data_IF_731419394710
#
_entry.id   IF_731419394710
#
_cell.length_a   1.000
_cell.length_b   1.000
_cell.length_c   1.000
_cell.angle_alpha   90.00
_cell.angle_beta   90.00
_cell.angle_gamma   90.00
#
_symmetry.space_group_name_H-M   'P 1'
#
loop_
_entity.id
_entity.type
_entity.pdbx_description
1 polymer ?
#
# COMPACT_ATOMS: atom_id res chain seq x y z
N UNK A 1 -2.83 11.77 -3.28
CA UNK A 1 -4.01 11.96 -3.26
C UNK A 1 -4.42 10.76 -2.03
N UNK A 2 -5.77 10.55 -1.40
CA UNK A 2 -6.24 9.81 -0.65
C UNK A 2 -7.37 9.06 -1.19
N UNK A 3 -7.46 7.78 -0.98
CA UNK A 3 -8.47 6.79 -1.46
C UNK A 3 -8.62 6.00 -0.34
N UNK A 4 -10.35 5.99 -0.37
CA UNK A 4 -11.18 4.73 0.61
C UNK A 4 -10.70 3.59 0.23
N UNK A 5 -10.97 2.64 1.01
CA UNK A 5 -10.56 1.20 0.81
C UNK A 5 -11.51 0.18 -0.18
N UNK A 6 -12.93 1.03 -0.41
CA UNK A 6 -13.33 0.43 -1.42
C UNK A 6 -12.76 0.85 -2.72
N UNK A 7 -12.55 2.32 -2.81
CA UNK A 7 -11.54 2.46 -4.00
C UNK A 7 -10.25 2.21 -4.10
N UNK A 8 -9.63 1.71 -3.14
CA UNK A 8 -8.85 0.83 -3.26
C UNK A 8 -8.73 -0.57 -3.77
N UNK A 9 -9.90 -1.12 -3.25
CA UNK A 9 -10.68 -2.19 -3.65
C UNK A 9 -11.20 -2.96 -5.15
N UNK A 10 -11.07 -1.41 -5.79
CA UNK A 10 -11.77 -1.32 -7.16
C UNK A 10 -10.90 -1.10 -7.93
N UNK A 11 -9.84 -0.74 -7.59
CA UNK A 11 -8.67 -0.21 -8.43
C UNK A 11 -7.24 -1.29 -8.38
N UNK A 12 -7.94 -2.23 -7.72
CA UNK A 12 -6.43 -2.99 -7.33
C UNK A 12 -5.45 -3.74 -8.09
N UNK A 13 -6.76 -4.45 -9.31
CA UNK A 13 -5.95 -4.61 -10.24
C UNK A 13 -5.10 -4.21 -11.79
N UNK A 14 -5.78 -2.72 -11.70
CA UNK A 14 -4.74 -1.88 -12.40
C UNK A 14 -3.97 -0.98 -11.74
N UNK A 15 -3.58 -1.09 -10.51
CA UNK A 15 -2.29 -0.51 -9.31
C UNK A 15 -1.63 -1.70 -8.78
N UNK A 16 -0.61 -0.76 -8.18
CA UNK A 16 1.05 -1.31 -7.39
C UNK A 16 0.21 -1.09 -6.02
N UNK A 17 0.23 -2.00 -5.07
CA UNK A 17 -0.58 -1.90 -3.89
C UNK A 17 1.04 -2.10 -3.03
N UNK A 18 1.59 -1.33 -2.04
CA UNK A 18 2.37 -1.14 -1.27
C UNK A 18 2.07 -1.05 0.01
N UNK A 19 2.41 -2.54 0.39
CA UNK A 19 2.64 -2.51 2.18
C UNK A 19 3.94 -2.05 2.80
N UNK A 20 3.13 -0.41 3.27
CA UNK A 20 4.56 -0.15 3.96
C UNK A 20 5.13 -0.55 5.72
N UNK A 21 4.54 -1.16 5.88
CA UNK A 21 4.34 -1.74 7.48
C UNK A 21 5.65 -2.75 7.43
N UNK A 22 5.88 -3.06 9.03
CA UNK A 22 6.97 -3.91 8.76
C UNK A 22 6.77 -4.98 8.82
N UNK A 23 7.35 -5.91 8.98
CA UNK A 23 7.39 -7.45 8.25
C UNK A 23 6.45 -7.96 9.64
N UNK A 24 6.93 -8.12 11.03
CA UNK A 24 5.90 -8.63 11.88
C UNK A 24 4.45 -8.15 11.67
N UNK A 25 4.41 -7.06 10.93
CA UNK A 25 2.83 -6.75 11.23
C UNK A 25 2.44 -7.01 10.19
N UNK A 26 3.07 -8.00 9.35
CA UNK A 26 2.32 -8.55 7.84
C UNK A 26 1.43 -10.11 8.14
N UNK A 27 1.74 -9.97 9.49
CA UNK A 27 1.24 -11.58 9.87
C UNK A 27 -0.34 -11.40 9.87
N UNK A 28 -0.79 -10.22 10.22
CA UNK A 28 -1.97 -9.80 10.36
C UNK A 28 -2.76 -9.90 9.32
N UNK A 29 -2.56 -10.06 8.48
CA UNK A 29 -2.70 -10.18 6.80
C UNK A 29 -2.37 -9.17 6.05
N UNK A 30 -2.23 -9.36 4.84
CA UNK A 30 -2.15 -8.60 3.58
C UNK A 30 -3.48 -8.61 2.50
N UNK A 31 -3.11 -7.54 2.04
CA UNK A 31 -4.32 -7.02 0.42
C UNK A 31 -3.62 -8.65 -0.27
N UNK A 32 -3.75 -9.16 -1.04
CA UNK A 32 -3.73 -9.69 -2.13
C UNK A 32 -3.10 -8.95 -3.35
N UNK A 33 -1.99 -9.51 -3.47
CA UNK A 33 -1.13 -8.75 -4.85
C UNK A 33 0.03 -7.79 -4.46
N UNK A 34 0.15 -7.15 -3.01
CA UNK A 34 0.80 -6.23 -1.90
C UNK A 34 1.79 -6.57 -2.60
N UNK A 35 3.17 -5.45 -2.84
CA UNK A 35 4.57 -5.73 -2.81
C UNK A 35 4.65 -5.32 -0.94
N UNK A 36 5.79 -5.45 -0.86
CA UNK A 36 6.32 -5.39 0.74
C UNK A 36 7.36 -4.71 0.80
N UNK A 37 7.20 -3.26 1.08
CA UNK A 37 8.39 -2.20 0.64
C UNK A 37 7.97 -1.19 2.32
N UNK A 38 8.99 -1.94 3.26
CA UNK A 38 9.11 -1.14 4.35
C UNK A 38 9.23 0.43 4.50
N UNK A 39 8.72 1.35 5.33
CA UNK A 39 8.53 2.25 4.95
C UNK A 39 9.99 3.55 4.55
N UNK A 40 11.09 2.56 5.44
CA UNK A 40 12.44 2.81 5.38
C UNK A 40 13.07 2.84 3.90
N UNK A 41 12.15 1.56 3.40
CA UNK A 41 13.23 1.29 1.97
C UNK A 41 12.56 2.02 0.74
N UNK A 42 11.58 3.05 1.32
CA UNK A 42 10.65 3.52 -0.19
C UNK A 42 11.39 4.46 -1.29
N UNK A 43 12.16 5.20 -0.05
CA UNK A 43 13.18 6.16 -0.91
C UNK A 43 13.91 5.53 -1.64
N UNK A 44 14.22 3.99 -1.56
CA UNK A 44 15.14 3.32 -2.75
C UNK A 44 14.48 2.23 -3.92
N UNK A 45 13.23 2.40 -3.73
CA UNK A 45 12.09 1.43 -4.39
C UNK A 45 11.77 2.00 -5.76
N UNK A 46 12.63 2.96 -6.08
CA UNK A 46 11.93 3.19 -7.90
C UNK A 46 12.39 2.32 -8.94
N UNK A 47 12.94 1.49 -8.57
CA UNK A 47 13.54 0.33 -9.65
C UNK A 47 12.40 -0.81 -9.53
N UNK A 48 11.94 -1.06 -8.48
CA UNK A 48 10.82 -2.21 -8.45
C UNK A 48 9.25 -1.68 -8.51
N UNK A 49 9.20 -0.48 -8.90
CA UNK A 49 8.04 0.52 -9.16
C UNK A 49 7.69 0.95 -10.56
N UNK A 50 6.29 0.90 -11.09
CA UNK A 50 6.59 0.96 -12.79
C UNK A 50 6.11 2.22 -12.34
N UNK A 51 6.40 3.77 -12.83
CA UNK A 51 5.74 4.80 -12.67
C UNK A 51 5.07 5.58 -13.58
N UNK A 52 4.95 3.99 -14.83
CA UNK A 52 3.31 4.28 -15.71
C UNK A 52 1.93 3.83 -15.11
N UNK A 53 2.24 3.29 -13.53
CA UNK A 53 0.80 2.84 -13.21
C UNK A 53 0.95 3.06 -11.84
N UNK A 54 -0.70 3.79 -11.50
CA UNK A 54 -1.10 4.08 -10.07
C UNK A 54 -0.08 3.18 -9.14
N UNK A 55 0.26 3.86 -7.70
CA UNK A 55 1.09 3.15 -6.63
C UNK A 55 -0.01 3.50 -5.42
N UNK A 56 -0.44 2.36 -4.85
CA UNK A 56 -1.26 3.03 -3.59
C UNK A 56 -0.83 2.02 -2.14
N UNK A 57 -0.07 3.16 -1.27
CA UNK A 57 0.22 2.48 -0.33
C UNK A 57 -0.65 2.65 0.97
N UNK A 58 -0.26 1.38 1.58
CA UNK A 58 -1.21 1.08 2.97
C UNK A 58 -0.38 0.61 3.94
N UNK A 59 -0.58 1.01 4.71
CA UNK A 59 0.07 0.30 6.39
C UNK A 59 -1.54 0.43 7.48
N UNK A 60 -0.77 0.38 8.65
CA UNK A 60 -2.07 0.22 9.49
C UNK A 60 -3.05 1.22 9.62
N UNK A 61 -2.70 2.30 9.77
CA UNK A 61 -3.59 3.29 10.08
C UNK A 61 -3.75 4.72 8.96
N UNK A 62 -3.09 4.42 8.28
CA UNK A 62 -3.10 5.49 7.03
C UNK A 62 -1.89 6.77 7.30
N UNK A 63 -0.88 6.68 8.50
CA UNK A 63 -0.03 7.69 7.99
C UNK A 63 1.07 7.34 7.55
N UNK A 64 2.00 6.13 8.46
CA UNK A 64 3.12 5.94 7.16
C UNK A 64 3.02 5.65 5.85
N UNK A 65 1.92 5.34 5.43
CA UNK A 65 1.43 5.13 3.60
C UNK A 65 1.33 6.64 3.40
N UNK A 66 0.86 7.40 3.93
CA UNK A 66 0.66 8.87 3.38
C UNK A 66 2.08 9.83 3.25
N UNK A 67 3.19 9.61 4.65
CA UNK A 67 4.64 10.28 4.20
C UNK A 67 5.24 9.34 3.39
N UNK A 68 5.22 8.19 2.78
CA UNK A 68 5.64 7.37 1.92
C UNK A 68 4.91 7.51 0.19
N UNK A 69 3.67 8.15 0.30
CA UNK A 69 2.87 8.51 -0.90
C UNK A 69 3.40 9.90 -1.40
N UNK A 70 3.33 10.96 -0.35
CA UNK A 70 4.28 11.92 -0.33
C UNK A 70 5.86 11.79 -1.12
N UNK A 71 6.55 11.46 -0.58
CA UNK A 71 7.89 11.08 -1.39
C UNK A 71 7.99 10.02 -2.34
N UNK A 72 7.17 9.57 -2.85
CA UNK A 72 6.99 8.99 -4.09
C UNK A 72 6.04 9.85 -5.04
N UNK A 73 5.16 11.10 -4.68
CA UNK A 73 4.88 11.86 -5.60
C UNK A 73 6.11 13.03 -5.95
N UNK A 74 6.90 13.22 -5.36
CA UNK A 74 8.04 13.93 -5.21
C UNK A 74 8.50 13.52 -6.19
N UNK A 75 8.96 12.15 -6.21
CA UNK A 75 9.95 11.29 -7.07
C UNK A 75 9.04 11.37 -8.61
N UNK A 76 7.93 11.72 -8.57
CA UNK A 76 7.33 11.69 -10.04
C UNK A 76 6.35 9.95 -10.12
N UNK A 77 6.15 9.96 -8.95
CA UNK A 77 5.05 8.93 -9.28
C UNK A 77 3.50 8.92 -8.69
N UNK A 78 2.62 8.26 -9.91
CA UNK A 78 1.32 8.60 -9.49
C UNK A 78 0.95 7.74 -8.25
N UNK A 79 1.34 8.90 -6.76
CA UNK A 79 0.94 7.95 -5.80
C UNK A 79 -0.17 8.07 -4.79
N UNK A 80 -0.89 7.35 -4.14
CA UNK A 80 -1.77 7.53 -3.25
C UNK A 80 -1.59 6.28 -2.23
N UNK A 81 -2.10 7.17 -0.83
CA UNK A 81 -2.68 6.24 -0.02
C UNK A 81 -4.03 6.05 0.58
N UNK A 82 -4.31 4.99 1.50
CA UNK A 82 -5.40 3.97 1.71
C UNK A 82 -5.86 4.69 2.98
N UNK A 83 -7.08 5.46 2.76
CA UNK A 83 -7.23 6.26 4.10
C UNK A 83 -7.87 5.18 5.34
N UNK A 84 -7.41 5.19 6.35
CA UNK A 84 -7.74 4.47 7.62
C UNK A 84 -6.92 3.72 7.79
N UNK A 85 -5.71 2.64 6.51
CA UNK A 85 -4.98 1.98 6.38
C UNK A 85 -5.54 0.42 6.47
N UNK A 86 -4.89 -0.80 6.88
CA UNK A 86 -5.52 -1.98 6.97
C UNK A 86 -6.55 -2.32 7.97
N UNK A 87 -6.58 -1.23 9.22
CA UNK A 87 -7.84 -1.38 10.49
C UNK A 87 -9.21 -1.13 9.39
N UNK A 88 -9.10 -0.09 8.47
CA UNK A 88 -10.53 0.04 7.75
C UNK A 88 -11.20 -0.52 7.04
N UNK A 89 -9.34 -1.15 6.36
CA UNK A 89 -9.86 -2.13 5.33
C UNK A 89 -10.38 -3.58 6.12
N UNK A 90 -10.46 -3.79 7.16
CA UNK A 90 -10.45 -5.00 7.82
C UNK A 90 -12.16 -4.63 7.97
N UNK A 91 -12.49 -3.52 8.85
CA UNK A 91 -13.34 -3.11 9.44
C UNK A 91 -14.53 -3.23 8.19
N UNK A 92 -14.33 -2.90 6.87
CA UNK A 92 -15.33 -3.13 5.65
C UNK A 92 -15.47 -4.41 5.40
N UNK A 93 -14.33 -5.26 5.90
CA UNK A 93 -14.65 -6.46 5.53
C UNK A 93 -13.81 -6.83 4.17
N UNK A 94 -13.04 -6.15 3.78
CA UNK A 94 -12.34 -6.98 2.82
C UNK A 94 -11.24 -7.70 2.88
N UNK A 95 -11.21 -8.79 1.95
CA UNK A 95 -10.23 -10.19 1.97
C UNK A 95 -8.55 -9.53 2.51
N UNK A 96 -8.03 -10.15 2.98
CA UNK A 96 -6.96 -10.19 3.21
C UNK A 96 -5.98 -11.88 2.98
N UNK A 97 -4.67 -12.02 2.92
CA UNK A 97 -4.17 -13.11 2.69
C UNK A 97 -2.57 -13.26 3.05
N UNK A 98 -2.29 -14.40 3.23
CA UNK A 98 -1.09 -14.55 4.46
C UNK A 98 0.11 -14.12 3.66
N UNK A 99 1.18 -13.50 4.20
CA UNK A 99 2.03 -12.75 3.40
C UNK A 99 3.06 -13.37 2.70
N UNK A 100 3.03 -14.50 3.08
CA UNK A 100 4.14 -15.71 2.09
C UNK A 100 3.34 -16.89 2.37
N UNK A 101 2.46 -16.79 1.02
CA UNK A 101 1.95 -17.37 0.05
C UNK A 101 3.28 -18.55 -0.71
N UNK A 102 3.80 -19.70 -0.36
CA UNK A 102 4.74 -20.67 -1.20
C UNK A 102 3.60 -21.30 -1.83
#
# INVERSE_FOLDING_TARGET
MELTPQQVFARRAGAQIVDVRETGELTEGIIEGAVHIPLGAVPHSHRVLDPGRPVILVCRSGRRSASAAAELTVAGFDAHTMAGGMLEWAAEGFPTVAPYTT
#
